data_IF_056302753127
#
_entry.id   IF_056302753127
#
_cell.length_a   1.000
_cell.length_b   1.000
_cell.length_c   1.000
_cell.angle_alpha   90.00
_cell.angle_beta   90.00
_cell.angle_gamma   90.00
#
_symmetry.space_group_name_H-M   'P 1'
#
loop_
_entity.id
_entity.type
_entity.pdbx_description
1 polymer ?
#
# COMPACT_ATOMS: atom_id res chain seq x y z
N UNK A 1 -44.04 -34.64 7.81
CA UNK A 1 -43.04 -33.93 7.71
C UNK A 1 -42.48 -34.27 6.11
N UNK A 2 -42.79 -33.76 5.30
CA UNK A 2 -42.14 -33.23 3.79
C UNK A 2 -40.93 -33.16 3.74
N UNK A 3 -39.87 -33.95 3.29
CA UNK A 3 -38.51 -33.42 3.01
C UNK A 3 -38.33 -32.02 2.33
N UNK A 4 -37.98 -31.05 2.37
CA UNK A 4 -37.72 -29.93 2.03
C UNK A 4 -36.40 -30.46 1.21
N UNK A 5 -36.81 -30.13 -0.02
CA UNK A 5 -36.01 -30.59 -1.67
C UNK A 5 -35.28 -29.28 -2.08
N UNK A 6 -33.88 -29.51 -1.13
CA UNK A 6 -32.76 -28.86 -1.08
C UNK A 6 -31.75 -28.53 -2.74
N UNK A 7 -32.09 -29.78 -3.69
CA UNK A 7 -31.92 -29.96 -4.89
C UNK A 7 -32.32 -28.75 -5.60
N UNK A 8 -33.61 -28.23 -5.21
CA UNK A 8 -34.32 -27.08 -5.77
C UNK A 8 -34.00 -25.76 -5.50
N UNK A 9 -33.07 -25.88 -4.67
CA UNK A 9 -32.87 -24.11 -4.08
C UNK A 9 -31.38 -24.31 -4.41
N UNK A 10 -30.43 -25.06 -4.11
CA UNK A 10 -29.58 -25.21 -5.27
C UNK A 10 -29.71 -24.85 -6.73
N UNK A 11 -30.47 -25.23 -7.02
CA UNK A 11 -30.53 -24.90 -8.63
C UNK A 11 -31.24 -23.68 -8.71
N UNK A 12 -32.31 -22.92 -8.12
CA UNK A 12 -32.33 -21.77 -8.33
C UNK A 12 -31.79 -20.57 -7.73
N UNK A 13 -30.89 -21.01 -6.68
CA UNK A 13 -29.20 -20.00 -6.83
C UNK A 13 -28.36 -20.00 -7.60
N UNK A 14 -28.63 -21.31 -8.21
CA UNK A 14 -27.28 -21.32 -9.29
C UNK A 14 -27.60 -20.18 -10.73
N UNK A 15 -28.93 -20.78 -10.74
CA UNK A 15 -29.92 -19.91 -12.00
C UNK A 15 -29.67 -18.03 -11.94
N UNK A 16 -29.80 -18.32 -10.37
CA UNK A 16 -30.05 -16.49 -10.21
C UNK A 16 -28.91 -16.12 -10.09
N UNK A 17 -27.45 -16.92 -9.70
CA UNK A 17 -26.28 -15.80 -9.76
C UNK A 17 -25.33 -16.01 -11.19
N UNK A 18 -25.95 -17.03 -11.95
CA UNK A 18 -25.84 -17.04 -13.67
C UNK A 18 -26.40 -15.72 -14.53
N UNK A 19 -27.77 -15.52 -13.94
CA UNK A 19 -28.58 -14.16 -14.71
C UNK A 19 -28.02 -13.68 -13.66
N UNK A 20 -27.92 -12.91 -12.64
CA UNK A 20 -26.88 -11.98 -12.50
C UNK A 20 -25.19 -11.20 -13.30
N UNK A 21 -24.83 -12.39 -13.30
CA UNK A 21 -23.05 -12.43 -14.19
C UNK A 21 -23.91 -12.12 -15.27
N UNK A 22 -24.65 -12.54 -16.36
CA UNK A 22 -24.73 -12.41 -17.14
C UNK A 22 -25.95 -10.75 -17.91
N UNK A 23 -26.24 -10.79 -17.08
CA UNK A 23 -26.87 -9.23 -16.90
C UNK A 23 -25.52 -8.11 -16.61
N UNK A 24 -24.88 -7.96 -15.68
CA UNK A 24 -23.37 -7.91 -15.43
C UNK A 24 -22.62 -7.98 -16.71
N UNK A 25 -22.29 -8.61 -17.46
CA UNK A 25 -21.45 -8.77 -18.90
C UNK A 25 -22.18 -8.08 -19.61
N UNK A 26 -23.80 -8.45 -19.89
CA UNK A 26 -24.55 -7.21 -20.78
C UNK A 26 -24.31 -6.01 -20.58
N UNK A 27 -24.18 -5.93 -19.31
CA UNK A 27 -23.96 -3.79 -19.16
C UNK A 27 -22.76 -3.75 -20.03
N UNK A 28 -21.55 -4.61 -19.12
CA UNK A 28 -20.40 -4.32 -19.48
C UNK A 28 -19.90 -4.25 -21.38
N UNK A 29 -20.49 -4.65 -21.66
CA UNK A 29 -20.60 -5.22 -23.23
C UNK A 29 -21.38 -3.84 -23.94
N UNK A 30 -21.95 -3.46 -23.18
CA UNK A 30 -23.51 -2.63 -23.50
C UNK A 30 -22.24 -1.02 -23.15
N UNK A 31 -21.53 -0.82 -22.45
CA UNK A 31 -20.67 0.02 -22.15
C UNK A 31 -19.47 0.41 -23.19
N UNK A 32 -18.98 -0.80 -23.35
CA UNK A 32 -17.50 -0.44 -24.41
C UNK A 32 -17.95 -0.69 -25.77
N UNK A 33 -19.70 -1.10 -26.22
CA UNK A 33 -20.22 -1.46 -27.63
C UNK A 33 -21.30 -1.15 -27.44
N UNK A 34 -21.85 0.52 -27.16
CA UNK A 34 -23.21 0.76 -27.55
C UNK A 34 -24.19 -0.06 -28.71
N UNK A 35 -25.51 0.19 -28.44
CA UNK A 35 -26.24 -0.51 -29.79
C UNK A 35 -26.06 0.22 -30.44
N UNK A 36 -26.30 1.54 -30.48
CA UNK A 36 -26.36 2.25 -32.01
C UNK A 36 -24.75 1.84 -32.52
N UNK A 37 -23.49 2.00 -32.07
CA UNK A 37 -22.40 1.42 -32.69
C UNK A 37 -22.23 0.09 -33.36
N UNK A 38 -23.23 -0.80 -32.86
CA UNK A 38 -23.46 -2.05 -33.35
C UNK A 38 -24.33 -2.00 -34.48
N UNK A 39 -25.17 -1.66 -34.71
CA UNK A 39 -26.57 -1.02 -35.35
C UNK A 39 -25.76 -0.60 -37.04
N UNK A 40 -25.21 0.78 -36.62
CA UNK A 40 -24.16 1.59 -37.69
C UNK A 40 -23.13 0.31 -37.96
N UNK A 41 -22.01 -0.26 -37.67
CA UNK A 41 -21.77 -1.26 -37.99
C UNK A 41 -22.47 -2.91 -39.08
N UNK A 42 -23.67 -2.77 -38.33
CA UNK A 42 -24.12 -4.02 -39.25
C UNK A 42 -24.65 -2.88 -41.10
N UNK A 43 -25.06 -1.83 -40.62
CA UNK A 43 -25.49 -0.84 -41.93
C UNK A 43 -24.29 -0.94 -42.91
N UNK A 44 -23.61 -0.09 -42.31
CA UNK A 44 -21.91 -0.46 -42.93
C UNK A 44 -21.78 -1.43 -43.75
N UNK A 45 -21.34 -2.80 -43.25
CA UNK A 45 -21.25 -3.86 -43.33
C UNK A 45 -22.45 -4.49 -45.02
N UNK A 46 -23.63 -4.00 -44.71
CA UNK A 46 -24.42 -4.33 -45.44
C UNK A 46 -24.15 -3.67 -46.88
N UNK A 47 -24.19 -2.03 -46.60
CA UNK A 47 -24.08 -1.28 -47.43
C UNK A 47 -22.47 -1.79 -48.68
N UNK A 48 -21.45 -2.30 -48.08
CA UNK A 48 -20.31 -2.24 -48.65
C UNK A 48 -20.50 -3.54 -49.47
N UNK A 49 -21.73 -4.77 -49.11
CA UNK A 49 -21.88 -5.78 -49.61
C UNK A 49 -22.43 -5.48 -51.24
N UNK A 50 -23.86 -4.55 -51.28
CA UNK A 50 -24.62 -3.60 -52.43
C UNK A 50 -23.32 -3.18 -53.00
N UNK A 51 -22.38 -2.49 -52.47
CA UNK A 51 -21.48 -1.33 -53.35
C UNK A 51 -20.37 -2.22 -53.88
N UNK A 52 -19.54 -2.95 -53.51
CA UNK A 52 -18.59 -4.11 -53.86
C UNK A 52 -18.66 -5.37 -53.52
N UNK A 53 -19.59 -6.05 -53.69
CA UNK A 53 -19.75 -7.86 -53.72
C UNK A 53 -18.54 -8.04 -54.10
N UNK A 54 -17.79 -7.77 -54.99
CA UNK A 54 -16.51 -8.75 -55.08
C UNK A 54 -15.32 -8.58 -53.99
N UNK A 55 -15.29 -7.78 -53.52
CA UNK A 55 -14.55 -7.48 -52.16
C UNK A 55 -15.05 -8.30 -50.65
N UNK A 56 -16.40 -7.49 -50.56
CA UNK A 56 -16.74 -8.47 -49.61
C UNK A 56 -17.04 -9.91 -49.49
N UNK A 57 -16.91 -10.48 -50.61
CA UNK A 57 -16.69 -12.29 -50.80
C UNK A 57 -15.56 -12.44 -50.47
N UNK A 58 -14.55 -11.87 -51.08
CA UNK A 58 -13.34 -11.96 -50.73
C UNK A 58 -12.65 -11.75 -49.48
N UNK A 59 -13.12 -10.78 -48.72
CA UNK A 59 -12.85 -10.38 -47.16
C UNK A 59 -13.61 -11.60 -46.54
N UNK A 60 -14.80 -11.97 -47.20
CA UNK A 60 -16.02 -13.03 -45.83
C UNK A 60 -14.87 -14.28 -46.00
N UNK A 61 -14.69 -14.95 -47.37
CA UNK A 61 -13.95 -15.89 -47.38
C UNK A 61 -12.54 -15.84 -46.32
N UNK A 62 -11.91 -14.65 -46.48
CA UNK A 62 -10.58 -14.32 -45.93
C UNK A 62 -10.74 -14.65 -44.45
N UNK A 63 -12.26 -13.88 -44.16
CA UNK A 63 -12.49 -14.35 -42.52
C UNK A 63 -12.65 -15.52 -42.27
N UNK A 64 -13.18 -16.56 -42.90
CA UNK A 64 -13.78 -17.72 -42.86
C UNK A 64 -12.37 -18.84 -42.98
N UNK A 65 -11.55 -18.41 -43.69
CA UNK A 65 -10.39 -19.45 -43.71
C UNK A 65 -9.69 -19.20 -42.24
N UNK A 66 -9.52 -17.86 -42.54
CA UNK A 66 -8.08 -17.12 -40.80
C UNK A 66 -9.19 -17.48 -39.22
N UNK A 67 -10.38 -17.68 -39.75
CA UNK A 67 -11.35 -17.82 -38.34
C UNK A 67 -10.39 -18.69 -37.70
N UNK A 68 -10.57 -19.97 -38.08
CA UNK A 68 -9.63 -20.95 -37.27
C UNK A 68 -8.43 -20.71 -36.28
N UNK A 69 -7.28 -20.24 -37.23
CA UNK A 69 -5.91 -19.74 -36.92
C UNK A 69 -5.88 -18.69 -35.86
N UNK A 70 -7.35 -17.62 -35.94
CA UNK A 70 -7.51 -16.73 -34.98
C UNK A 70 -8.07 -16.86 -34.01
N UNK A 71 -9.11 -17.89 -33.41
CA UNK A 71 -9.76 -18.78 -32.95
C UNK A 71 -8.73 -19.25 -31.68
N UNK A 72 -7.52 -19.63 -32.27
CA UNK A 72 -6.24 -20.77 -31.61
C UNK A 72 -5.48 -19.62 -31.11
N UNK A 73 -5.09 -18.40 -32.07
CA UNK A 73 -4.45 -17.18 -31.14
C UNK A 73 -5.60 -16.88 -30.06
N UNK A 74 -6.25 -16.77 -29.86
CA UNK A 74 -7.14 -15.83 -29.05
C UNK A 74 -7.04 -16.62 -27.78
N UNK A 75 -7.38 -17.97 -28.11
CA UNK A 75 -7.46 -19.01 -27.10
C UNK A 75 -6.10 -19.02 -26.22
N UNK A 76 -5.24 -19.37 -26.88
CA UNK A 76 -3.72 -18.95 -26.32
C UNK A 76 -3.16 -18.06 -25.53
N UNK A 77 -3.71 -16.28 -26.52
CA UNK A 77 -3.56 -15.44 -25.44
C UNK A 77 -4.27 -15.13 -24.55
N UNK A 78 -5.01 -15.79 -24.28
CA UNK A 78 -5.62 -15.68 -22.94
C UNK A 78 -5.85 -16.75 -22.23
N UNK A 79 -5.21 -17.76 -22.25
CA UNK A 79 -4.32 -19.02 -21.31
C UNK A 79 -3.36 -18.33 -20.62
N UNK A 80 -2.50 -17.58 -21.99
CA UNK A 80 -0.64 -17.31 -21.20
C UNK A 80 -1.29 -15.61 -20.27
N UNK A 81 -2.27 -15.34 -20.99
CA UNK A 81 -2.81 -14.14 -19.84
C UNK A 81 -3.22 -14.56 -18.56
N UNK A 82 -4.04 -15.50 -18.57
CA UNK A 82 -4.55 -16.39 -16.84
C UNK A 82 -3.50 -17.39 -16.69
N UNK A 83 -2.47 -18.09 -17.14
CA UNK A 83 -1.71 -18.71 -16.19
C UNK A 83 -0.12 -17.28 -15.65
N UNK A 84 -0.62 -16.31 -16.69
CA UNK A 84 0.69 -14.99 -16.41
C UNK A 84 0.55 -14.66 -14.99
N UNK A 85 -0.85 -14.07 -15.10
CA UNK A 85 -1.26 -13.89 -13.84
C UNK A 85 -1.80 -14.88 -12.49
N UNK A 86 -1.48 -16.40 -12.75
CA UNK A 86 -1.79 -17.27 -12.28
C UNK A 86 -0.16 -17.56 -10.97
N UNK A 87 1.01 -17.20 -11.95
CA UNK A 87 2.65 -17.60 -11.95
C UNK A 87 2.41 -16.67 -10.90
N UNK A 88 2.13 -15.37 -11.34
CA UNK A 88 2.72 -13.73 -10.91
C UNK A 88 2.21 -13.69 -9.37
N UNK A 89 1.22 -14.22 -9.27
CA UNK A 89 0.23 -14.16 -7.86
C UNK A 89 0.96 -15.36 -7.38
N UNK A 90 1.37 -16.13 -7.14
CA UNK A 90 2.29 -16.88 -6.64
C UNK A 90 3.72 -17.21 -6.42
N UNK A 91 4.26 -16.37 -7.48
CA UNK A 91 5.61 -15.69 -7.18
C UNK A 91 5.76 -14.92 -5.74
N UNK A 92 5.15 -13.77 -6.34
CA UNK A 92 4.76 -12.85 -5.37
C UNK A 92 4.51 -13.32 -3.90
N UNK A 93 3.15 -13.87 -3.90
CA UNK A 93 3.28 -14.67 -2.84
C UNK A 93 4.33 -15.21 -1.24
N UNK A 94 4.75 -15.77 -2.61
CA UNK A 94 6.08 -16.53 -2.15
C UNK A 94 7.31 -15.82 -1.29
N UNK A 95 7.59 -14.71 -2.50
CA UNK A 95 8.54 -13.72 -2.15
C UNK A 95 8.13 -12.89 -0.62
N UNK A 96 6.50 -12.19 -0.44
CA UNK A 96 6.27 -11.85 0.40
C UNK A 96 6.49 -12.37 1.78
N UNK A 97 6.45 -13.96 1.38
CA UNK A 97 6.61 -15.24 2.42
C UNK A 97 8.38 -14.83 3.13
N UNK A 98 8.82 -15.29 2.22
CA UNK A 98 10.40 -14.45 1.87
C UNK A 98 10.83 -13.69 2.98
N UNK A 99 10.21 -12.30 2.86
CA UNK A 99 10.19 -11.37 3.17
C UNK A 99 10.00 -10.69 4.31
N UNK A 100 8.64 -11.82 4.50
CA UNK A 100 8.34 -11.42 5.86
C UNK A 100 8.86 -12.64 7.05
N UNK A 101 9.58 -13.36 6.50
CA UNK A 101 10.54 -13.98 6.94
C UNK A 101 11.91 -13.69 7.70
N UNK A 102 11.99 -12.94 6.53
CA UNK A 102 13.50 -11.79 6.90
C UNK A 102 13.27 -10.95 7.78
N UNK A 103 12.33 -10.10 7.53
CA UNK A 103 11.63 -8.97 8.21
C UNK A 103 11.39 -8.90 9.78
N UNK A 104 10.80 -9.72 9.97
CA UNK A 104 10.36 -10.04 11.40
C UNK A 104 11.46 -10.45 12.47
N UNK A 105 12.27 -11.17 12.20
CA UNK A 105 13.79 -11.69 13.12
C UNK A 105 14.80 -10.14 13.37
N UNK A 106 14.78 -9.52 11.53
CA UNK A 106 15.33 -8.11 11.78
C UNK A 106 14.48 -6.94 12.58
N UNK A 107 13.18 -6.75 12.69
CA UNK A 107 12.32 -6.29 13.45
C UNK A 107 12.68 -6.45 15.10
N UNK A 108 12.51 -7.56 14.97
CA UNK A 108 12.41 -8.00 16.88
C UNK A 108 14.23 -7.88 17.20
N UNK A 109 15.00 -7.43 16.32
CA UNK A 109 16.88 -7.28 16.82
C UNK A 109 16.77 -5.70 16.87
N UNK A 110 16.11 -5.04 15.92
CA UNK A 110 16.17 -3.70 16.03
C UNK A 110 15.10 -2.83 16.85
N UNK A 111 13.88 -3.89 17.38
CA UNK A 111 13.15 -2.77 18.69
C UNK A 111 14.00 -3.83 19.83
N UNK A 112 14.63 -4.67 20.04
CA UNK A 112 15.59 -5.26 21.18
C UNK A 112 16.65 -4.16 21.36
N UNK A 113 17.20 -3.52 20.23
CA UNK A 113 18.48 -2.68 20.34
C UNK A 113 17.69 -1.18 20.81
N UNK A 114 16.78 -1.05 19.88
CA UNK A 114 15.88 0.58 20.52
C UNK A 114 15.98 0.27 21.92
N UNK A 115 15.15 -0.15 22.24
CA UNK A 115 14.90 -0.85 23.85
C UNK A 115 16.14 -0.85 24.80
N UNK A 116 17.05 -1.28 24.06
CA UNK A 116 18.52 -1.17 25.60
C UNK A 116 18.67 0.18 24.94
N UNK A 117 19.01 0.77 24.10
CA UNK A 117 19.13 2.16 24.06
C UNK A 117 18.11 3.41 24.71
N UNK A 118 17.05 2.97 25.14
CA UNK A 118 15.91 3.45 25.72
C UNK A 118 16.49 3.23 27.58
N UNK A 119 16.57 2.00 27.92
CA UNK A 119 16.94 1.97 29.03
C UNK A 119 18.35 2.26 29.40
N UNK A 120 19.45 2.39 28.61
CA UNK A 120 20.61 3.33 28.71
C UNK A 120 20.15 4.61 28.71
N UNK A 121 19.08 5.46 28.04
CA UNK A 121 19.41 7.03 28.01
C UNK A 121 18.36 6.92 29.63
N UNK A 122 17.38 6.55 29.54
CA UNK A 122 16.65 6.77 30.90
C UNK A 122 17.56 6.10 31.92
N UNK A 123 18.11 5.46 32.38
CA UNK A 123 19.14 5.33 33.03
C UNK A 123 19.86 6.35 33.35
N UNK A 124 20.80 6.90 32.48
CA UNK A 124 21.51 7.60 32.13
C UNK A 124 21.12 9.28 33.18
N UNK A 125 19.94 9.65 32.58
CA UNK A 125 18.48 10.57 32.96
C UNK A 125 18.00 10.49 34.26
N UNK A 126 17.71 9.55 34.87
CA UNK A 126 17.52 9.33 36.42
C UNK A 126 19.13 9.38 36.99
N UNK A 127 20.21 8.83 37.04
CA UNK A 127 21.55 9.09 37.17
C UNK A 127 22.15 10.77 37.40
N UNK A 128 21.47 11.29 36.61
CA UNK A 128 22.26 12.51 36.24
C UNK A 128 21.50 13.51 36.85
N UNK A 129 19.83 13.16 37.32
CA UNK A 129 18.97 13.25 37.91
C UNK A 129 19.44 13.14 39.85
N UNK A 130 19.32 12.06 39.68
CA UNK A 130 19.74 11.97 40.89
C UNK A 130 21.18 12.76 41.38
N UNK A 131 22.03 12.82 40.85
CA UNK A 131 23.39 13.47 40.88
C UNK A 131 23.15 15.07 41.24
N UNK A 132 21.92 15.05 40.34
CA UNK A 132 21.80 16.99 40.48
C UNK A 132 21.23 17.06 41.62
N UNK A 133 20.43 16.37 42.16
CA UNK A 133 19.55 16.39 43.31
C UNK A 133 20.11 15.98 44.48
N UNK A 134 21.61 15.43 44.65
CA UNK A 134 22.42 14.98 45.15
C UNK A 134 23.56 15.86 45.60
N UNK A 135 23.61 16.67 44.52
CA UNK A 135 25.03 17.49 44.68
C UNK A 135 24.16 18.66 45.56
N UNK A 136 25.69 19.60 45.99
CA UNK A 136 24.72 20.40 47.20
C UNK A 136 25.63 21.27 46.18
N UNK A 137 25.44 21.48 44.51
CA UNK A 137 25.36 22.38 43.81
C UNK A 137 23.99 22.80 43.37
N UNK A 138 22.99 23.09 44.60
CA UNK A 138 22.89 24.90 44.02
C UNK A 138 23.95 25.91 43.69
N UNK A 139 23.96 26.14 42.62
CA UNK A 139 24.42 27.00 41.46
C UNK A 139 24.15 28.18 42.70
N UNK A 140 25.02 28.65 43.86
CA UNK A 140 25.39 29.59 44.41
C UNK A 140 26.47 30.12 43.74
N UNK A 141 25.62 31.11 42.30
CA UNK A 141 26.77 31.89 41.99
C UNK A 141 27.35 32.94 42.93
N UNK A 142 28.26 32.27 43.47
CA UNK A 142 29.09 32.76 44.26
C UNK A 142 30.94 32.57 43.73
N UNK A 143 31.07 33.35 42.38
CA UNK A 143 32.36 33.21 42.12
C UNK A 143 32.92 33.64 42.96
N UNK A 144 33.61 33.65 43.78
CA UNK A 144 34.23 34.47 44.84
C UNK A 144 35.46 34.35 44.16
N UNK A 145 35.54 35.80 43.19
CA UNK A 145 37.02 36.67 42.64
C UNK A 145 37.44 36.85 43.62
N UNK A 146 38.77 36.20 43.79
CA UNK A 146 39.79 37.32 44.82
C UNK A 146 40.91 37.95 43.83
N UNK A 147 40.48 39.24 44.26
CA UNK A 147 41.07 40.96 44.12
C UNK A 147 42.37 40.58 44.54
N UNK A 148 43.19 41.32 44.13
CA UNK A 148 44.55 41.56 44.55
C UNK A 148 44.97 42.76 45.66
N UNK A 149 43.74 42.93 46.30
CA UNK A 149 43.41 43.73 47.37
C UNK A 149 42.57 43.12 48.49
N UNK A 150 42.56 41.99 48.77
CA UNK A 150 42.18 41.48 50.11
C UNK A 150 40.64 41.69 50.23
N UNK A 151 39.56 42.09 49.65
CA UNK A 151 38.56 42.54 49.73
C UNK A 151 37.38 41.71 49.09
N UNK A 152 36.68 40.76 49.62
CA UNK A 152 35.85 39.45 49.22
C UNK A 152 34.76 40.29 48.56
N UNK A 153 34.08 39.94 47.14
CA UNK A 153 33.00 40.04 46.86
C UNK A 153 32.02 38.95 46.33
N UNK A 154 31.41 39.14 47.36
CA UNK A 154 30.25 37.70 46.79
C UNK A 154 29.32 38.85 45.53
N UNK A 155 29.50 38.23 44.38
CA UNK A 155 28.50 38.34 43.40
C UNK A 155 27.77 36.95 42.76
N UNK A 156 26.70 37.44 43.12
CA UNK A 156 25.32 36.72 43.06
C UNK A 156 24.88 37.58 41.93
N UNK A 157 24.82 36.38 41.10
CA UNK A 157 23.48 36.45 39.50
C UNK A 157 22.13 36.43 39.97
N UNK A 158 21.42 36.98 39.98
CA UNK A 158 20.50 37.02 39.10
C UNK A 158 19.47 37.31 38.06
N UNK A 159 18.19 36.38 37.71
CA UNK A 159 17.96 37.02 36.32
C UNK A 159 17.62 38.04 35.93
N UNK A 160 18.19 39.15 36.76
CA UNK A 160 17.68 41.06 36.50
C UNK A 160 18.48 41.86 36.48
N UNK A 161 20.19 41.11 36.50
CA UNK A 161 21.29 41.70 36.47
C UNK A 161 21.82 41.84 37.53
N UNK A 162 23.08 42.28 37.35
CA UNK A 162 24.06 41.72 38.17
C UNK A 162 24.71 42.97 39.45
N UNK A 163 24.43 42.76 40.30
CA UNK A 163 24.60 43.41 41.48
C UNK A 163 25.69 43.49 42.84
N UNK A 164 27.32 44.07 42.96
CA UNK A 164 28.20 44.07 43.74
C UNK A 164 27.46 44.55 45.21
N UNK A 165 27.71 43.73 46.13
CA UNK A 165 27.73 44.24 47.55
C UNK A 165 29.12 43.94 48.27
N UNK A 166 29.57 45.00 48.74
CA UNK A 166 30.88 44.93 48.94
C UNK A 166 30.37 44.65 50.98
N UNK A 167 30.92 43.12 51.06
CA UNK A 167 31.42 43.27 52.13
C UNK A 167 32.57 44.16 53.63
N UNK A 168 32.04 44.74 54.25
CA UNK A 168 33.16 45.14 55.29
C UNK A 168 33.63 44.74 56.63
#
# INVERSE_FOLDING_TARGET
MAPHNDYNDIKASAKENAAGVFAYSQRQMNRVVSQDTRQRAYGNAYNFAQEQPFLFAFLLAQLIFSFLPILVFVSFSASTIAFAFGAAAVFSLFWIGVALLVLVPTLFFTCSIAVLVWVWAAGSFVVAKRLYEMSPIRARGDLEVDAPNGKTYAVTKHEDGVHAHSHN
#
